data_IF_581982507943
#
_entry.id   IF_581982507943
#
_cell.length_a   1.000
_cell.length_b   1.000
_cell.length_c   1.000
_cell.angle_alpha   90.00
_cell.angle_beta   90.00
_cell.angle_gamma   90.00
#
_symmetry.space_group_name_H-M   'P 1'
#
loop_
_entity.id
_entity.type
_entity.pdbx_description
1 polymer ?
#
# COMPACT_ATOMS: atom_id res chain seq x y z
N UNK A 1 23.47 2.28 -3.87
CA UNK A 1 22.78 3.10 -4.73
C UNK A 1 21.52 3.21 -4.11
N UNK A 2 20.78 4.70 -4.17
CA UNK A 2 19.63 4.86 -3.69
C UNK A 2 19.03 5.80 -4.25
N UNK A 3 17.84 5.45 -4.82
CA UNK A 3 16.48 6.59 -5.16
C UNK A 3 15.50 6.35 -4.82
N UNK A 4 14.85 6.96 -5.03
CA UNK A 4 12.97 7.62 -4.80
C UNK A 4 12.26 6.95 -6.10
N UNK A 5 11.14 6.41 -5.17
CA UNK A 5 10.24 5.73 -6.32
C UNK A 5 8.83 6.47 -5.77
N UNK A 6 7.79 7.10 -6.90
CA UNK A 6 6.98 7.76 -6.83
C UNK A 6 6.01 6.75 -7.34
N UNK A 7 5.20 6.29 -6.41
CA UNK A 7 4.05 5.17 -6.45
C UNK A 7 2.18 5.47 -5.67
N UNK A 8 2.41 6.55 -5.22
CA UNK A 8 1.18 7.26 -3.76
C UNK A 8 1.39 5.77 -3.47
N UNK A 9 -0.10 5.67 -2.71
CA UNK A 9 0.08 4.65 -1.88
C UNK A 9 0.44 3.00 -2.49
N UNK A 10 0.67 2.52 -3.37
CA UNK A 10 0.75 1.42 -4.23
C UNK A 10 2.83 1.20 -3.95
N UNK A 11 3.49 2.57 -3.74
CA UNK A 11 5.16 2.49 -3.40
C UNK A 11 5.60 1.63 -3.06
N UNK A 12 4.71 0.65 -1.74
CA UNK A 12 5.58 -0.43 -1.42
C UNK A 12 5.78 -1.24 -2.18
N UNK A 13 4.48 -1.57 -2.80
CA UNK A 13 4.56 -3.32 -3.53
C UNK A 13 5.11 -2.92 -5.07
N UNK A 14 5.32 -1.59 -5.45
CA UNK A 14 6.43 -1.34 -6.58
C UNK A 14 7.37 -1.69 -6.24
N UNK A 15 8.23 -1.05 -5.40
CA UNK A 15 8.99 -1.13 -4.64
C UNK A 15 9.56 -2.47 -3.81
N UNK A 16 8.54 -3.36 -3.58
CA UNK A 16 9.24 -4.73 -3.33
C UNK A 16 9.40 -5.80 -4.66
N UNK A 17 8.36 -5.46 -5.89
CA UNK A 17 9.13 -5.93 -7.34
C UNK A 17 10.21 -5.84 -7.61
N UNK A 18 10.91 -4.04 -7.68
CA UNK A 18 11.75 -3.72 -7.96
C UNK A 18 12.99 -4.49 -6.82
N UNK A 19 12.87 -4.43 -5.93
CA UNK A 19 13.84 -4.69 -4.91
C UNK A 19 13.83 -6.04 -5.14
N UNK A 20 12.98 -7.39 -5.13
CA UNK A 20 12.78 -8.37 -5.32
C UNK A 20 13.82 -8.63 -7.13
N UNK A 21 13.56 -8.06 -8.37
CA UNK A 21 14.25 -8.14 -9.30
C UNK A 21 15.91 -7.67 -8.97
N UNK A 22 16.56 -7.10 -8.36
CA UNK A 22 17.20 -6.56 -8.10
C UNK A 22 18.20 -7.82 -7.18
N UNK A 23 17.48 -8.40 -6.33
CA UNK A 23 18.16 -9.40 -5.42
C UNK A 23 18.46 -10.71 -6.18
N UNK A 24 17.16 -11.12 -7.25
CA UNK A 24 17.00 -12.07 -8.04
C UNK A 24 17.73 -12.41 -9.17
N UNK A 25 18.60 -11.08 -9.48
CA UNK A 25 19.20 -10.87 -10.78
C UNK A 25 21.35 -11.13 -10.15
N UNK A 26 21.30 -11.47 -8.92
CA UNK A 26 22.61 -11.52 -8.55
C UNK A 26 22.94 -10.24 -8.11
N UNK A 27 22.85 -9.21 -8.82
CA UNK A 27 23.39 -7.75 -8.71
C UNK A 27 23.89 -7.21 -7.12
N UNK A 28 22.48 -7.26 -6.47
CA UNK A 28 22.60 -7.14 -4.70
C UNK A 28 22.02 -8.18 -4.10
N UNK A 29 22.98 -8.66 -2.86
CA UNK A 29 22.19 -9.55 -1.89
C UNK A 29 21.12 -8.36 -0.96
N UNK A 30 21.35 -7.58 -0.58
CA UNK A 30 19.95 -7.26 0.37
C UNK A 30 19.83 -5.94 -0.13
N UNK A 31 18.71 -5.48 -0.46
CA UNK A 31 18.34 -4.36 -0.77
C UNK A 31 17.20 -4.02 0.42
N UNK A 32 17.54 -2.36 0.87
CA UNK A 32 16.76 -1.85 1.63
C UNK A 32 15.89 -1.07 1.50
N UNK A 33 14.41 -1.52 1.50
CA UNK A 33 13.19 -0.82 1.01
C UNK A 33 12.34 0.17 2.05
N UNK A 34 12.09 1.43 2.14
CA UNK A 34 11.84 2.44 2.54
C UNK A 34 10.50 2.87 1.83
N UNK A 35 9.21 2.70 2.62
CA UNK A 35 7.92 3.85 2.38
C UNK A 35 8.07 4.61 4.11
N UNK A 36 7.96 6.12 3.29
CA UNK A 36 7.93 7.22 4.53
C UNK A 36 6.61 7.95 3.86
N UNK A 37 5.99 8.60 4.65
CA UNK A 37 4.76 9.39 4.09
C UNK A 37 4.47 10.62 5.25
N UNK A 38 4.68 11.53 4.65
CA UNK A 38 4.00 12.99 5.52
C UNK A 38 3.07 13.45 5.08
N UNK A 39 1.58 12.77 5.14
CA UNK A 39 0.41 13.49 4.31
C UNK A 39 -0.05 14.83 5.01
N UNK A 40 0.29 14.92 6.21
CA UNK A 40 -0.50 16.15 7.02
C UNK A 40 0.04 16.96 6.42
N UNK A 41 1.11 17.02 5.76
CA UNK A 41 1.44 18.88 5.53
C UNK A 41 0.96 19.12 3.83
N UNK A 42 -0.23 18.39 3.90
CA UNK A 42 -0.87 18.31 2.17
C UNK A 42 -2.27 17.96 2.30
N UNK A 43 -2.88 17.91 3.68
CA UNK A 43 -4.16 17.74 4.07
C UNK A 43 -4.91 19.17 4.18
N UNK A 44 -6.11 19.17 3.47
CA UNK A 44 -6.51 20.18 3.89
C UNK A 44 -7.69 20.38 5.40
N UNK A 45 -7.19 21.21 6.23
CA UNK A 45 -7.66 20.93 7.88
C UNK A 45 -8.74 21.61 7.77
N UNK A 46 -9.98 22.06 6.80
CA UNK A 46 -11.21 22.82 6.49
C UNK A 46 -11.93 21.76 5.89
N UNK A 47 -11.24 20.44 5.51
CA UNK A 47 -12.63 19.37 4.70
C UNK A 47 -12.78 18.26 5.49
N UNK A 48 -13.17 17.99 6.49
CA UNK A 48 -13.47 16.78 6.58
C UNK A 48 -13.28 15.42 6.16
N UNK A 49 -13.37 15.51 4.85
CA UNK A 49 -13.21 14.00 4.21
C UNK A 49 -11.82 13.54 4.23
N UNK A 50 -11.09 14.20 4.50
CA UNK A 50 -9.46 14.15 4.13
C UNK A 50 -9.15 14.58 5.77
N UNK A 51 -9.13 15.03 6.32
CA UNK A 51 -8.39 15.39 7.66
C UNK A 51 -8.37 13.85 8.51
N UNK A 52 -9.87 13.29 8.49
CA UNK A 52 -9.88 12.34 9.66
C UNK A 52 -9.48 11.07 9.10
N UNK A 53 -8.87 11.08 7.76
CA UNK A 53 -8.53 9.25 7.26
C UNK A 53 -6.87 9.13 7.58
N UNK A 54 -5.76 10.83 7.07
CA UNK A 54 -4.45 10.43 6.35
C UNK A 54 -3.76 10.61 7.92
N UNK A 55 -2.64 10.15 8.03
CA UNK A 55 -1.43 10.09 8.93
C UNK A 55 0.13 10.21 8.49
N UNK A 56 1.05 10.51 9.36
CA UNK A 56 2.44 10.31 9.06
C UNK A 56 3.06 9.15 9.22
N UNK A 57 3.54 8.59 9.00
CA UNK A 57 4.48 7.12 8.99
C UNK A 57 5.15 6.44 7.81
N UNK A 58 6.56 5.30 8.56
CA UNK A 58 7.12 5.60 8.01
C UNK A 58 7.35 3.63 8.34
N UNK A 59 7.62 2.81 7.28
CA UNK A 59 7.87 1.63 7.29
C UNK A 59 9.19 1.36 6.28
N UNK A 60 9.81 0.01 6.68
CA UNK A 60 11.21 -0.67 6.23
C UNK A 60 10.77 -2.12 6.60
N UNK A 61 11.78 -2.70 5.06
CA UNK A 61 11.88 -4.00 4.70
C UNK A 61 13.48 -3.98 4.56
N UNK A 62 14.53 -4.92 4.93
CA UNK A 62 15.36 -5.65 4.03
C UNK A 62 14.79 -6.81 3.35
N UNK A 63 14.79 -6.97 1.59
CA UNK A 63 14.77 -8.09 0.80
C UNK A 63 16.10 -8.35 0.54
N UNK A 64 16.54 -9.91 0.34
CA UNK A 64 17.28 -10.85 0.58
C UNK A 64 17.40 -11.98 -0.04
N UNK A 65 18.22 -12.35 -0.47
CA UNK A 65 18.05 -14.46 -0.69
C UNK A 65 17.15 -15.10 0.46
N UNK A 66 16.32 -15.82 0.36
CA UNK A 66 16.06 -16.52 0.89
C UNK A 66 16.56 -18.04 0.21
N UNK A 67 16.44 -19.30 1.46
CA UNK A 67 16.58 -20.49 1.39
C UNK A 67 14.97 -20.98 1.26
N UNK A 68 13.90 -20.55 0.65
CA UNK A 68 12.46 -20.96 0.95
C UNK A 68 12.02 -20.18 -0.24
N UNK A 69 10.63 -20.50 -0.32
CA UNK A 69 10.13 -19.98 -1.59
C UNK A 69 9.52 -18.25 -1.70
N UNK A 70 10.16 -17.87 -0.56
CA UNK A 70 9.64 -16.03 -0.87
C UNK A 70 8.52 -15.52 -1.01
N UNK A 71 8.84 -14.03 -2.20
CA UNK A 71 7.64 -13.97 -2.80
C UNK A 71 6.82 -14.28 -4.09
N UNK A 72 5.88 -15.08 -3.80
CA UNK A 72 5.49 -16.35 -4.38
C UNK A 72 5.19 -15.03 -5.85
N UNK A 73 4.76 -14.42 -6.09
CA UNK A 73 3.88 -13.47 -7.19
C UNK A 73 3.64 -11.99 -6.83
N UNK A 74 3.71 -11.19 -7.65
CA UNK A 74 2.95 -10.24 -6.87
C UNK A 74 2.48 -9.40 -9.03
N UNK A 75 1.13 -8.86 -8.48
CA UNK A 75 0.52 -7.99 -9.77
C UNK A 75 0.10 -7.13 -9.50
N UNK A 76 0.77 -6.06 -10.37
CA UNK A 76 0.40 -4.67 -9.94
C UNK A 76 -0.12 -4.00 -11.78
N UNK A 77 -1.24 -3.27 -11.05
CA UNK A 77 -2.37 -2.90 -12.25
C UNK A 77 -1.51 -1.10 -12.48
N UNK A 78 -2.30 -0.38 -13.01
CA UNK A 78 -1.89 1.31 -13.29
C UNK A 78 -3.50 1.37 -14.30
N UNK A 79 -4.53 2.95 -13.58
CA UNK A 79 -5.60 2.98 -14.37
C UNK A 79 -5.44 4.67 -14.27
N UNK A 80 -4.67 5.06 -15.45
CA UNK A 80 -4.73 6.46 -15.83
C UNK A 80 -6.06 7.42 -15.44
N UNK A 81 -6.98 6.85 -16.27
CA UNK A 81 -8.67 7.16 -16.41
C UNK A 81 -9.19 7.87 -14.88
N UNK A 82 -8.38 7.18 -14.29
CA UNK A 82 -9.45 7.55 -12.95
C UNK A 82 -8.33 8.41 -12.33
N UNK A 83 -7.23 9.23 -12.95
CA UNK A 83 -6.76 10.65 -11.92
C UNK A 83 -7.15 11.82 -10.74
N UNK A 84 -8.42 11.95 -11.34
CA UNK A 84 -9.26 12.80 -10.87
C UNK A 84 -10.32 12.42 -9.61
N UNK A 85 -10.23 11.13 -9.71
CA UNK A 85 -10.65 10.63 -7.96
C UNK A 85 -9.45 10.67 -6.76
N UNK A 86 -7.78 10.84 -6.79
CA UNK A 86 -7.05 11.36 -6.06
C UNK A 86 -6.29 12.02 -6.45
N UNK A 87 -5.94 13.49 -6.41
CA UNK A 87 -4.99 14.55 -6.77
C UNK A 87 -4.37 15.54 -5.74
N UNK A 88 -3.19 15.61 -6.19
CA UNK A 88 -2.81 17.08 -5.67
C UNK A 88 -2.93 18.37 -6.77
N UNK A 89 -3.89 19.47 -6.63
CA UNK A 89 -3.96 19.90 -8.49
C UNK A 89 -3.16 20.86 -8.51
N UNK A 90 -1.74 21.67 -7.48
CA UNK A 90 -0.85 22.00 -7.58
C UNK A 90 0.53 21.93 -6.98
N UNK A 91 0.96 22.67 -7.17
CA UNK A 91 2.56 22.56 -6.17
C UNK A 91 3.67 21.42 -7.55
N UNK A 92 3.04 20.54 -8.46
CA UNK A 92 4.23 20.54 -9.54
C UNK A 92 4.25 21.48 -10.72
N UNK A 93 4.61 20.97 -11.67
CA UNK A 93 5.21 21.67 -12.58
C UNK A 93 4.21 22.08 -13.87
N UNK A 94 2.98 21.44 -14.13
CA UNK A 94 1.35 21.46 -14.63
C UNK A 94 1.21 22.55 -14.14
N UNK A 95 1.19 23.02 -12.80
CA UNK A 95 0.48 24.05 -11.79
C UNK A 95 1.65 24.39 -11.06
N UNK A 96 2.32 25.41 -10.93
CA UNK A 96 3.90 25.59 -10.43
C UNK A 96 3.06 26.52 -8.65
N UNK A 97 3.32 26.43 -7.78
CA UNK A 97 3.25 27.48 -6.60
C UNK A 97 3.20 28.88 -7.28
N UNK A 98 2.07 29.55 -6.79
CA UNK A 98 1.97 31.12 -6.74
C UNK A 98 1.11 31.43 -5.77
N UNK A 99 0.63 32.99 -5.71
CA UNK A 99 -0.17 33.43 -4.80
C UNK A 99 -1.53 33.01 -4.79
N UNK A 100 -2.19 32.86 -5.96
CA UNK A 100 -3.19 32.35 -6.60
C UNK A 100 -3.38 30.76 -6.10
N UNK A 101 -2.47 30.03 -6.86
CA UNK A 101 -2.76 28.71 -6.28
C UNK A 101 -2.79 28.23 -4.82
N UNK A 102 -2.01 29.35 -3.89
CA UNK A 102 -1.85 28.59 -2.41
C UNK A 102 -3.14 29.39 -2.01
N UNK A 103 -3.52 30.67 -2.76
CA UNK A 103 -5.06 31.39 -1.79
C UNK A 103 -6.32 30.51 -2.07
N UNK A 104 -5.96 29.37 -3.10
CA UNK A 104 -7.13 28.60 -4.00
C UNK A 104 -7.55 27.28 -3.32
N UNK A 105 -6.26 27.10 -2.68
CA UNK A 105 -5.79 26.23 -1.38
C UNK A 105 -5.52 24.73 -2.57
N UNK A 106 -5.21 25.17 -3.58
CA UNK A 106 -4.66 23.90 -4.50
C UNK A 106 -3.49 23.18 -4.85
N UNK A 107 -2.91 23.52 -3.28
CA UNK A 107 -1.84 22.29 -2.90
C UNK A 107 -2.01 21.65 -2.20
N UNK A 108 -3.34 21.69 -1.72
CA UNK A 108 -4.31 20.08 -0.87
C UNK A 108 -4.78 19.45 -1.78
N UNK A 109 -4.55 17.82 -0.97
CA UNK A 109 -5.29 16.54 -1.61
C UNK A 109 -6.66 16.92 -1.95
N UNK A 110 -6.92 16.45 -3.29
CA UNK A 110 -8.36 16.26 -3.34
C UNK A 110 -9.01 14.64 -3.81
N UNK A 111 -10.23 14.46 -3.47
CA UNK A 111 -10.33 13.19 -2.90
C UNK A 111 -11.98 12.90 -3.28
N UNK A 112 -12.64 11.81 -4.04
CA UNK A 112 -13.76 11.20 -4.33
C UNK A 112 -13.58 9.94 -3.82
N UNK A 113 -13.73 10.10 -2.22
CA UNK A 113 -13.87 8.72 -1.12
C UNK A 113 -15.09 7.76 -2.26
N UNK A 114 -15.72 8.33 -2.27
CA UNK A 114 -17.31 7.01 -3.40
C UNK A 114 -16.66 6.29 -4.14
N UNK A 115 -16.16 7.26 -5.20
CA UNK A 115 -15.39 6.77 -6.23
C UNK A 115 -14.44 5.88 -6.19
N UNK A 116 -13.33 6.39 -5.68
CA UNK A 116 -12.60 5.37 -4.72
C UNK A 116 -12.85 4.19 -4.12
N UNK A 117 -13.60 4.22 -3.11
CA UNK A 117 -14.16 3.06 -2.48
C UNK A 117 -14.52 1.88 -3.33
N UNK A 118 -15.56 2.27 -4.64
CA UNK A 118 -16.00 1.29 -5.65
C UNK A 118 -14.93 1.00 -6.26
N UNK A 119 -13.88 1.92 -6.58
CA UNK A 119 -12.81 1.57 -7.93
C UNK A 119 -11.78 0.09 -6.95
N UNK A 120 -11.14 0.42 -5.32
CA UNK A 120 -10.69 0.20 -5.41
C UNK A 120 -11.30 -1.44 -4.88
N UNK A 121 -12.19 -1.49 -4.84
CA UNK A 121 -12.83 -2.87 -3.97
C UNK A 121 -12.65 -4.12 -5.69
N UNK A 122 -13.50 -3.25 -6.98
CA UNK A 122 -13.25 -3.79 -8.14
C UNK A 122 -12.00 -4.20 -8.33
N UNK A 123 -10.68 -3.02 -8.65
CA UNK A 123 -9.38 -3.45 -9.22
C UNK A 123 -8.34 -4.01 -7.89
N UNK A 124 -8.60 -3.97 -6.74
CA UNK A 124 -7.91 -4.78 -5.46
C UNK A 124 -8.49 -6.43 -5.29
N UNK A 125 -9.52 -6.60 -5.70
CA UNK A 125 -10.49 -7.69 -6.07
C UNK A 125 -9.03 -8.74 -6.86
N UNK A 126 -9.51 -7.59 -8.57
CA UNK A 126 -8.86 -8.53 -9.50
C UNK A 126 -7.34 -8.54 -9.43
N UNK A 127 -6.52 -7.56 -8.50
CA UNK A 127 -5.64 -7.93 -8.71
C UNK A 127 -4.73 -9.15 -7.90
N UNK A 128 -5.47 -9.05 -6.37
CA UNK A 128 -5.53 -10.09 -5.57
C UNK A 128 -5.55 -11.62 -6.37
N UNK A 129 -7.05 -11.90 -7.52
CA UNK A 129 -6.96 -12.88 -8.28
C UNK A 129 -5.49 -13.42 -9.32
N UNK A 130 -5.11 -12.43 -9.65
CA UNK A 130 -4.19 -12.13 -11.01
C UNK A 130 -2.95 -12.76 -9.86
N UNK A 131 -2.97 -12.55 -8.46
CA UNK A 131 -1.73 -12.57 -7.75
C UNK A 131 -1.82 -14.03 -7.63
N UNK A 132 -2.95 -14.35 -7.16
CA UNK A 132 -2.99 -15.87 -6.70
C UNK A 132 -2.82 -16.89 -7.84
N UNK A 133 -3.70 -16.76 -9.11
CA UNK A 133 -3.59 -17.17 -10.30
C UNK A 133 -1.94 -17.68 -10.43
N UNK A 134 -1.02 -16.46 -10.56
CA UNK A 134 0.12 -16.50 -10.83
C UNK A 134 0.92 -17.98 -9.78
N UNK A 135 0.54 -17.19 -8.61
CA UNK A 135 0.95 -18.19 -7.57
C UNK A 135 0.58 -19.78 -7.26
N UNK A 136 -0.20 -19.52 -8.25
CA UNK A 136 -0.64 -21.22 -8.49
C UNK A 136 -1.55 -21.61 -6.78
N UNK A 137 -2.15 -20.54 -5.93
CA UNK A 137 -2.72 -20.71 -4.82
C UNK A 137 -4.10 -19.88 -4.60
N UNK A 138 -4.66 -20.96 -3.66
CA UNK A 138 -6.48 -20.48 -3.12
C UNK A 138 -6.36 -19.38 -2.19
N UNK A 139 -7.22 -19.16 -2.21
CA UNK A 139 -7.84 -18.00 -0.61
C UNK A 139 -7.19 -19.02 0.65
N UNK A 140 -7.99 -20.57 0.57
CA UNK A 140 -7.76 -21.02 1.39
C UNK A 140 -6.34 -21.02 2.10
N UNK A 141 -5.14 -20.89 1.06
CA UNK A 141 -3.65 -21.36 1.29
C UNK A 141 -3.46 -20.03 1.99
N UNK A 142 -3.52 -18.75 2.25
CA UNK A 142 -3.57 -17.75 2.72
C UNK A 142 -3.73 -17.60 4.29
N UNK A 143 -3.04 -17.23 4.75
CA UNK A 143 -2.73 -17.37 6.40
C UNK A 143 -2.95 -16.09 6.81
N UNK A 144 -3.10 -14.85 6.36
CA UNK A 144 -2.72 -13.56 6.79
C UNK A 144 -2.60 -12.41 5.81
N UNK A 145 -3.46 -11.46 5.96
CA UNK A 145 -3.79 -10.18 4.63
C UNK A 145 -3.55 -8.97 5.18
N UNK A 146 -2.58 -8.66 4.14
CA UNK A 146 -1.76 -7.01 5.05
C UNK A 146 -2.62 -6.36 3.59
N UNK A 147 -3.56 -5.68 3.80
CA UNK A 147 -4.05 -4.16 2.52
C UNK A 147 -3.48 -3.25 3.08
N UNK A 148 -3.66 -2.42 2.31
CA UNK A 148 -3.30 -0.82 2.32
C UNK A 148 -4.46 -0.65 3.22
N UNK A 149 -4.01 0.46 4.33
CA UNK A 149 -4.63 0.71 5.39
C UNK A 149 -5.76 1.85 5.09
N UNK A 150 -5.78 1.82 3.95
CA UNK A 150 -7.08 3.00 3.14
C UNK A 150 -8.22 3.34 4.13
N UNK A 151 -8.83 2.60 4.30
CA UNK A 151 -10.18 2.70 4.99
C UNK A 151 -10.63 0.48 5.72
N UNK A 152 -11.22 0.81 6.83
CA UNK A 152 -11.48 -0.71 7.15
C UNK A 152 -12.51 -1.58 6.39
N UNK A 153 -13.40 -0.31 5.50
CA UNK A 153 -14.67 -1.38 5.23
C UNK A 153 -14.00 -1.44 4.31
N UNK A 154 -12.86 -1.00 3.04
CA UNK A 154 -12.80 -1.57 1.84
C UNK A 154 -12.50 -2.94 2.26
N UNK A 155 -11.47 -2.75 2.99
CA UNK A 155 -10.42 -4.48 3.81
C UNK A 155 -11.68 -5.45 3.84
N UNK A 156 -12.45 -4.90 4.45
CA UNK A 156 -13.63 -5.95 5.22
C UNK A 156 -14.32 -6.79 3.83
N UNK A 157 -14.90 -5.48 2.77
CA UNK A 157 -15.30 -6.07 1.99
C UNK A 157 -14.47 -6.53 1.23
N UNK A 158 -13.70 -6.06 0.79
CA UNK A 158 -12.57 -7.35 0.01
C UNK A 158 -12.26 -8.62 0.69
N UNK A 159 -11.95 -8.54 2.33
CA UNK A 159 -11.62 -10.31 3.20
C UNK A 159 -13.07 -11.02 2.48
N UNK A 160 -14.22 -10.27 2.89
CA UNK A 160 -15.68 -11.28 2.81
C UNK A 160 -15.64 -11.25 1.44
N UNK A 161 -15.11 -11.07 0.11
CA UNK A 161 -15.08 -11.72 -1.20
C UNK A 161 -14.43 -13.20 -1.41
N UNK A 162 -13.24 -13.14 -0.63
CA UNK A 162 -12.54 -14.43 -0.38
C UNK A 162 -12.61 -15.05 0.58
N UNK A 163 -13.60 -14.83 1.45
CA UNK A 163 -14.03 -16.19 2.42
C UNK A 163 -13.11 -15.80 3.26
N UNK A 164 -12.06 -14.91 3.81
CA UNK A 164 -11.31 -14.88 4.95
C UNK A 164 -11.93 -13.82 6.39
N UNK A 165 -11.81 -14.72 7.48
CA UNK A 165 -12.03 -14.25 8.63
C UNK A 165 -11.37 -13.16 8.96
N UNK A 166 -11.67 -12.24 9.82
CA UNK A 166 -11.50 -10.89 10.55
C UNK A 166 -9.95 -11.49 11.01
N UNK A 167 -9.39 -12.60 11.42
CA UNK A 167 -8.82 -12.88 12.49
C UNK A 167 -7.33 -12.91 11.37
N UNK A 168 -7.42 -13.25 9.92
CA UNK A 168 -6.69 -13.33 8.98
C UNK A 168 -6.46 -12.07 8.68
N UNK A 169 -7.04 -11.07 8.64
CA UNK A 169 -6.58 -9.63 8.47
C UNK A 169 -6.07 -8.72 9.56
N UNK A 170 -5.10 -8.28 8.86
CA UNK A 170 -3.98 -7.21 9.59
C UNK A 170 -4.81 -6.07 9.52
N UNK A 171 -5.08 -5.42 10.72
CA UNK A 171 -5.82 -3.96 10.46
C UNK A 171 -5.17 -3.31 11.54
N UNK A 172 -4.43 -2.20 11.68
CA UNK A 172 -3.85 -1.18 12.45
C UNK A 172 -4.53 0.31 11.94
N UNK A 173 -5.25 0.81 10.50
CA UNK A 173 -5.34 1.80 10.55
C UNK A 173 -6.22 2.99 11.94
N UNK A 174 -6.80 2.01 12.62
CA UNK A 174 -7.33 2.79 13.88
C UNK A 174 -6.25 3.82 14.65
N UNK A 175 -5.19 3.41 14.54
CA UNK A 175 -3.81 4.05 15.34
C UNK A 175 -3.20 5.19 14.63
N UNK A 176 -3.11 4.57 13.43
CA UNK A 176 -2.04 5.83 12.80
C UNK A 176 -2.99 6.22 11.27
N UNK A 177 -4.23 6.45 11.30
CA UNK A 177 -4.83 6.54 10.06
C UNK A 177 -4.11 5.70 9.08
N UNK A 178 -4.67 6.25 7.54
CA UNK A 178 -4.05 5.69 5.93
C UNK A 178 -2.69 6.71 6.23
N UNK A 179 -1.22 6.21 5.97
CA UNK A 179 -0.07 6.38 5.82
C UNK A 179 -0.11 6.01 4.82
N UNK A 180 -0.06 5.94 3.50
CA UNK A 180 -0.28 5.84 2.38
C UNK A 180 0.60 4.72 1.89
N UNK A 181 1.74 4.70 1.48
CA UNK A 181 2.82 3.49 0.54
C UNK A 181 3.31 3.41 2.23
N UNK A 182 3.56 3.88 3.40
CA UNK A 182 4.10 3.31 4.40
C UNK A 182 2.83 2.10 5.59
N UNK A 183 1.66 2.00 4.82
CA UNK A 183 0.75 1.85 5.60
C UNK A 183 0.89 0.01 5.65
N UNK A 184 1.08 -0.84 4.25
CA UNK A 184 1.93 -2.17 4.53
C UNK A 184 3.01 -2.49 5.18
N UNK A 185 4.10 -1.77 5.37
CA UNK A 185 5.17 -2.29 6.17
C UNK A 185 5.04 -2.06 7.56
N UNK A 186 4.29 -0.55 7.71
CA UNK A 186 4.10 -0.92 9.41
C UNK A 186 2.84 -1.83 10.04
N UNK A 187 2.04 -2.10 9.36
CA UNK A 187 0.88 -3.36 9.33
C UNK A 187 2.18 -4.54 9.63
N UNK A 188 2.83 -5.01 8.67
CA UNK A 188 3.97 -5.86 9.05
C UNK A 188 4.35 -6.11 9.81
N UNK A 189 5.26 -4.64 10.25
CA UNK A 189 6.19 -5.07 11.22
C UNK A 189 5.24 -4.99 12.74
N UNK A 190 4.58 -4.58 12.82
CA UNK A 190 3.63 -4.63 13.79
C UNK A 190 2.92 -5.92 14.33
N UNK A 191 2.34 -6.84 12.64
CA UNK A 191 2.20 -8.20 13.27
C UNK A 191 3.00 -9.12 13.72
N UNK A 192 4.45 -8.84 13.05
CA UNK A 192 5.70 -9.67 13.81
C UNK A 192 5.76 -9.41 15.27
N UNK A 193 5.57 -7.93 15.30
CA UNK A 193 5.84 -7.49 16.55
C UNK A 193 4.97 -7.90 18.23
N UNK A 194 3.91 -8.06 17.55
CA UNK A 194 3.08 -8.70 18.52
C UNK A 194 3.00 -10.48 17.85
N UNK A 195 3.98 -11.28 17.31
CA UNK A 195 3.72 -12.61 17.03
C UNK A 195 2.80 -13.23 16.64
N UNK A 196 1.69 -12.26 15.58
CA UNK A 196 0.81 -12.66 14.83
C UNK A 196 1.76 -13.62 13.55
N UNK A 197 2.90 -12.59 13.51
CA UNK A 197 3.18 -13.46 11.88
C UNK A 197 4.47 -13.95 12.83
N UNK A 198 4.82 -14.92 12.84
CA UNK A 198 6.04 -15.50 13.67
C UNK A 198 7.16 -15.50 12.54
N UNK A 199 8.54 -15.05 12.69
CA UNK A 199 9.80 -14.53 12.17
C UNK A 199 10.44 -15.92 11.00
N UNK A 200 9.51 -16.83 11.26
CA UNK A 200 9.73 -18.52 9.94
C UNK A 200 8.55 -18.42 9.01
N UNK A 201 7.70 -17.09 9.02
CA UNK A 201 6.88 -17.63 8.21
C UNK A 201 6.59 -16.25 7.44
N UNK A 202 7.48 -15.26 6.87
CA UNK A 202 8.02 -14.29 5.58
C UNK A 202 8.50 -15.41 4.48
N UNK A 203 8.83 -17.10 5.02
CA UNK A 203 9.16 -18.28 3.87
C UNK A 203 8.30 -19.26 3.41
N UNK A 204 6.73 -19.01 4.20
CA UNK A 204 6.26 -20.04 3.45
C UNK A 204 4.40 -19.94 3.39
N UNK A 205 4.26 -18.50 3.04
CA UNK A 205 2.65 -18.16 2.94
C UNK A 205 2.79 -17.19 1.93
N UNK A 206 1.58 -16.83 0.99
CA UNK A 206 1.47 -16.04 0.34
C UNK A 206 0.92 -14.48 0.94
N UNK A 207 1.93 -13.84 1.51
CA UNK A 207 1.90 -12.71 1.74
C UNK A 207 0.92 -12.08 0.96
N UNK A 208 0.00 -11.42 0.35
CA UNK A 208 -0.48 -10.81 -0.46
C UNK A 208 -0.48 -9.35 -0.26
N UNK A 209 0.49 -8.69 -0.22
CA UNK A 209 0.49 -7.19 0.27
C UNK A 209 -0.12 -6.61 -0.98
N UNK A 210 -1.41 -5.32 -0.84
CA UNK A 210 -2.35 -4.95 -2.10
C UNK A 210 -2.03 -3.26 -1.73
N UNK A 211 -2.33 -2.78 -2.78
CA UNK A 211 -2.05 -0.94 -2.92
C UNK A 211 -2.87 -0.63 -3.86
#
# INVERSE_FOLDING_TARGET
>A
PAFDISAACSGFIYGLEIARSMVESGRYNNVLLIAAEKLSGIIDWTDRNTFVLLGDGAGAAIIGRGNSDGILSTAIFFDGSVRDMLFQPAGGSAMPATEETVKNRMHFLKTDGKEIYKHAITKMTHALQEAMDMAKITPKDVDFVIFHQANKRIIESIAKKFGWPDEKNIINIQKYGNTSAATIPIALAEAMGQGRIKKKILWHYPLLALA
#
